data_IF_331579437498
#
_entry.id   IF_331579437498
#
_cell.length_a   1.000
_cell.length_b   1.000
_cell.length_c   1.000
_cell.angle_alpha   90.00
_cell.angle_beta   90.00
_cell.angle_gamma   90.00
#
_symmetry.space_group_name_H-M   'P 1'
#
loop_
_entity.id
_entity.type
_entity.pdbx_description
1 polymer ?
#
# COMPACT_ATOMS: atom_id res chain seq x y z
N UNK A 1 -2.65 -8.75 4.02
CA UNK A 1 -3.85 -7.88 3.60
C UNK A 1 -5.04 -8.72 4.27
N UNK A 2 -5.69 -7.86 5.71
CA UNK A 2 -6.57 -8.43 6.67
C UNK A 2 -7.99 -8.63 5.93
N UNK A 3 -8.77 -7.72 4.87
CA UNK A 3 -9.44 -7.47 4.85
C UNK A 3 -10.55 -6.45 4.92
N UNK A 4 -10.00 -5.56 6.20
CA UNK A 4 -10.67 -4.55 6.84
C UNK A 4 -9.72 -2.73 6.63
N UNK A 5 -11.07 -1.78 6.29
CA UNK A 5 -10.42 -0.87 5.74
C UNK A 5 -10.69 0.71 6.90
N UNK A 6 -10.54 -0.21 8.35
CA UNK A 6 -10.27 0.62 9.57
C UNK A 6 -8.81 1.46 9.61
N UNK A 7 -9.16 2.84 9.39
CA UNK A 7 -7.90 3.61 9.23
C UNK A 7 -7.47 4.07 10.72
N UNK A 8 -8.05 2.88 11.88
CA UNK A 8 -7.68 3.62 13.41
C UNK A 8 -6.75 3.02 13.37
N UNK A 9 -5.30 3.46 13.81
CA UNK A 9 -4.13 2.77 14.10
C UNK A 9 -4.41 1.82 15.08
N UNK A 10 -4.82 2.40 16.09
CA UNK A 10 -5.09 1.62 17.38
C UNK A 10 -6.08 0.15 17.30
N UNK A 11 -6.19 -0.20 16.25
CA UNK A 11 -7.51 -1.51 15.97
C UNK A 11 -6.78 -2.06 15.52
N UNK A 12 -5.22 -2.34 15.10
CA UNK A 12 -4.50 -3.17 14.73
C UNK A 12 -4.72 -3.63 13.07
N UNK A 13 -5.37 -2.86 12.62
CA UNK A 13 -5.85 -2.60 10.83
C UNK A 13 -4.72 -2.08 10.32
N UNK A 14 -4.06 -1.14 10.34
CA UNK A 14 -3.08 0.07 9.86
C UNK A 14 -1.76 -0.15 9.71
N UNK A 15 -1.02 -0.44 8.17
CA UNK A 15 0.50 -0.65 8.83
C UNK A 15 1.01 0.02 8.72
N UNK A 16 2.37 0.16 9.64
CA UNK A 16 3.11 1.05 9.59
C UNK A 16 4.82 0.66 9.31
N UNK A 17 5.69 1.42 8.58
CA UNK A 17 7.03 1.75 8.38
C UNK A 17 8.04 2.04 9.28
N UNK A 18 9.31 1.84 9.77
CA UNK A 18 9.94 3.04 10.19
C UNK A 18 10.21 4.50 9.42
N UNK A 19 10.29 5.07 10.06
CA UNK A 19 10.87 6.85 9.48
C UNK A 19 12.46 6.36 8.83
N UNK A 20 12.33 6.66 7.55
CA UNK A 20 13.13 5.88 6.38
C UNK A 20 13.29 6.88 5.29
N UNK A 21 14.30 6.94 4.04
CA UNK A 21 13.49 7.83 2.98
C UNK A 21 12.87 6.83 2.31
N UNK A 22 12.22 7.05 1.49
CA UNK A 22 11.44 6.66 0.43
C UNK A 22 10.56 5.17 0.89
N UNK A 23 9.84 5.47 2.10
CA UNK A 23 9.37 3.95 2.29
C UNK A 23 8.66 3.50 1.70
N UNK A 24 8.43 1.90 1.27
CA UNK A 24 7.39 1.25 0.89
C UNK A 24 6.98 0.34 1.38
N UNK A 25 6.12 -0.28 0.55
CA UNK A 25 5.05 -1.70 1.10
C UNK A 25 4.60 -2.10 -0.81
N UNK A 26 4.38 -3.70 -0.64
CA UNK A 26 4.57 -4.69 -1.81
C UNK A 26 3.40 -5.61 -1.00
N UNK A 27 2.84 -6.41 -2.19
CA UNK A 27 2.03 -7.82 -1.90
C UNK A 27 2.45 -8.44 -3.16
N UNK A 28 2.92 -9.44 -2.99
CA UNK A 28 2.87 -10.45 -3.79
C UNK A 28 1.41 -11.22 -4.55
N UNK A 29 0.93 -11.18 -5.55
CA UNK A 29 -0.19 -11.77 -5.92
C UNK A 29 -0.65 -12.93 -6.49
N UNK A 30 0.65 -13.85 -5.96
CA UNK A 30 1.05 -15.04 -6.17
C UNK A 30 1.28 -15.18 -8.01
N UNK A 31 1.06 -14.68 -8.80
CA UNK A 31 0.81 -15.12 -10.28
C UNK A 31 0.07 -13.21 -10.99
N UNK A 32 0.67 -13.07 -12.11
CA UNK A 32 0.61 -11.92 -13.35
C UNK A 32 -1.05 -12.15 -13.39
N UNK A 33 -1.74 -10.92 -12.76
CA UNK A 33 -3.08 -10.47 -12.73
C UNK A 33 -3.34 -9.17 -13.47
N UNK A 34 -4.67 -8.93 -14.26
CA UNK A 34 -5.22 -8.23 -14.81
C UNK A 34 -5.72 -7.23 -13.74
N UNK A 35 -4.61 -6.48 -13.28
CA UNK A 35 -5.55 -5.03 -12.23
C UNK A 35 -6.38 -3.93 -12.81
N UNK A 36 -7.72 -4.36 -12.36
CA UNK A 36 -8.82 -3.27 -12.85
C UNK A 36 -8.85 -1.84 -11.67
N UNK A 37 -8.98 -1.79 -10.80
CA UNK A 37 -8.78 -1.05 -9.76
C UNK A 37 -8.04 -1.64 -8.03
N UNK A 38 -7.20 -0.22 -8.01
CA UNK A 38 -6.25 -0.07 -6.61
C UNK A 38 -7.42 0.52 -5.93
N UNK A 39 -7.63 0.40 -4.64
CA UNK A 39 -8.11 1.68 -3.43
C UNK A 39 -7.29 1.61 -2.31
N UNK A 40 -6.75 2.50 -2.42
CA UNK A 40 -5.70 2.67 -0.65
C UNK A 40 -6.28 2.90 0.08
N UNK A 41 -6.91 2.89 1.50
CA UNK A 41 -7.32 3.54 2.31
C UNK A 41 -6.94 3.99 3.69
N UNK A 42 -6.27 5.14 3.57
CA UNK A 42 -5.61 5.69 4.38
C UNK A 42 -5.56 6.15 5.74
N UNK A 43 -4.76 6.05 6.19
CA UNK A 43 -4.62 6.36 8.29
C UNK A 43 -5.82 7.33 8.04
N UNK A 44 -6.61 6.86 9.34
CA UNK A 44 -7.43 8.32 9.99
C UNK A 44 -7.57 8.85 11.07
N UNK A 45 -7.03 8.07 11.63
CA UNK A 45 -6.98 8.75 13.26
C UNK A 45 -6.01 9.88 13.39
N UNK A 46 -4.85 10.01 12.80
CA UNK A 46 -3.76 11.05 12.72
C UNK A 46 -2.77 10.13 11.68
N UNK A 47 -2.12 11.85 11.29
CA UNK A 47 -1.21 11.66 10.52
C UNK A 47 -1.33 11.57 8.71
N UNK A 48 -2.63 11.72 8.57
CA UNK A 48 -3.68 11.61 6.97
C UNK A 48 -2.58 11.87 6.21
N UNK A 49 -1.20 13.31 6.33
CA UNK A 49 -0.37 13.79 5.50
C UNK A 49 0.68 12.89 5.02
N UNK A 50 1.42 12.16 6.04
CA UNK A 50 1.82 11.05 5.39
C UNK A 50 2.32 10.11 4.43
N UNK A 51 0.99 9.79 3.92
CA UNK A 51 0.60 9.45 2.64
C UNK A 51 0.00 10.32 1.68
N UNK A 52 1.42 11.11 1.15
CA UNK A 52 1.23 12.25 0.64
C UNK A 52 2.39 11.90 -0.79
N UNK A 53 2.18 12.81 -2.07
CA UNK A 53 3.45 12.44 -2.52
C UNK A 53 4.59 11.01 -3.11
N UNK A 54 3.27 10.14 -2.91
CA UNK A 54 3.98 8.85 -3.32
C UNK A 54 3.50 7.81 -4.84
N UNK A 55 4.08 6.81 -5.27
CA UNK A 55 3.58 5.95 -6.46
C UNK A 55 3.48 4.96 -6.52
N UNK A 56 2.50 4.42 -7.13
CA UNK A 56 1.98 3.33 -7.14
C UNK A 56 2.60 2.64 -8.45
N UNK A 57 3.32 1.21 -8.22
CA UNK A 57 4.32 0.63 -8.85
C UNK A 57 3.27 -0.39 -9.44
N UNK A 58 3.04 -1.18 -10.58
CA UNK A 58 3.19 -2.64 -10.91
C UNK A 58 4.57 -3.37 -11.24
N UNK A 59 4.53 -4.40 -11.06
CA UNK A 59 5.14 -5.16 -11.48
C UNK A 59 4.90 -6.47 -12.62
N UNK A 60 5.44 -6.45 -13.45
CA UNK A 60 5.13 -7.91 -13.85
C UNK A 60 5.61 -9.08 -13.65
N UNK A 61 5.63 -10.28 -13.51
CA UNK A 61 5.99 -11.71 -13.21
C UNK A 61 7.46 -11.76 -13.36
N UNK A 62 8.41 -11.02 -14.21
CA UNK A 62 9.87 -10.81 -14.08
C UNK A 62 10.44 -9.83 -13.01
N UNK A 63 9.40 -9.20 -12.64
CA UNK A 63 9.45 -7.96 -11.25
C UNK A 63 10.15 -6.25 -12.32
N UNK A 64 9.54 -6.50 -13.16
CA UNK A 64 9.81 -4.92 -14.16
C UNK A 64 8.64 -4.29 -14.36
N UNK A 65 9.04 -3.42 -13.83
CA UNK A 65 7.94 -1.94 -13.87
C UNK A 65 6.76 -1.76 -15.21
N UNK A 66 5.40 -2.48 -15.55
CA UNK A 66 4.84 -1.74 -16.51
C UNK A 66 4.10 -0.75 -16.62
N UNK A 67 4.98 0.08 -17.97
CA UNK A 67 4.62 1.67 -18.11
C UNK A 67 2.91 1.64 -18.59
#
# INVERSE_FOLDING_TARGET
MDGKVDGNYGHNSVTHTNFQSKPWWQVDLAKEETIRQINIYNRTDTAQDRLANFDVILLDSSGKEIE
#
